data_IF_454733607751
#
_entry.id   IF_454733607751
#
_cell.length_a   1.000
_cell.length_b   1.000
_cell.length_c   1.000
_cell.angle_alpha   90.00
_cell.angle_beta   90.00
_cell.angle_gamma   90.00
#
_symmetry.space_group_name_H-M   'P 1'
#
loop_
_entity.id
_entity.type
_entity.pdbx_description
1 polymer ?
#
# COMPACT_ATOMS: atom_id res chain seq x y z
N UNK A 1 18.94 -1.59 23.65
CA UNK A 1 18.66 -2.10 22.34
C UNK A 1 18.01 -1.44 21.23
N UNK A 2 19.56 -1.31 20.21
CA UNK A 2 19.55 -0.50 18.79
C UNK A 2 18.16 -1.33 18.01
N UNK A 3 16.84 -0.95 17.60
CA UNK A 3 16.14 -1.75 16.90
C UNK A 3 16.82 -0.78 15.53
N UNK A 4 17.49 -1.64 14.86
CA UNK A 4 17.60 -1.36 13.28
C UNK A 4 16.39 -1.37 12.32
N UNK A 5 15.75 0.18 12.45
CA UNK A 5 14.86 0.56 11.26
C UNK A 5 15.17 0.18 10.14
N UNK A 6 14.55 -1.22 9.75
CA UNK A 6 14.79 -1.59 8.38
C UNK A 6 14.54 -0.67 7.09
N UNK A 7 15.06 0.37 6.86
CA UNK A 7 14.76 1.48 5.82
C UNK A 7 14.57 0.87 4.74
N UNK A 8 13.21 0.86 4.28
CA UNK A 8 12.13 0.73 3.56
C UNK A 8 12.91 0.67 1.89
N UNK A 9 13.55 -0.25 1.25
CA UNK A 9 13.74 0.61 -0.13
C UNK A 9 12.94 1.05 -1.06
N UNK A 10 11.79 1.04 -1.21
CA UNK A 10 10.90 1.53 -1.94
C UNK A 10 10.15 3.60 -1.30
N UNK A 11 10.06 3.98 -2.24
CA UNK A 11 9.76 5.45 -2.08
C UNK A 11 8.04 5.45 -1.85
N UNK A 12 7.57 6.47 -0.87
CA UNK A 12 6.29 7.01 -1.04
C UNK A 12 5.99 8.30 -2.12
N UNK A 13 5.24 7.71 -2.69
CA UNK A 13 5.06 9.30 -3.99
C UNK A 13 3.94 9.60 -3.39
N UNK A 14 3.74 10.67 -4.09
CA UNK A 14 2.20 11.36 -4.32
C UNK A 14 1.90 12.36 -3.18
N UNK A 15 0.53 12.67 -3.20
CA UNK A 15 0.24 13.31 -2.03
C UNK A 15 0.00 13.07 -0.63
N UNK A 16 -0.28 11.97 -0.42
CA UNK A 16 -0.49 11.12 0.82
C UNK A 16 0.49 9.96 0.83
N UNK A 17 0.96 10.84 2.30
CA UNK A 17 1.53 9.72 3.29
C UNK A 17 1.22 8.51 4.14
N UNK A 18 1.98 7.95 4.52
CA UNK A 18 1.69 6.53 5.10
C UNK A 18 0.97 7.06 6.61
N UNK A 19 1.57 8.51 7.38
CA UNK A 19 0.88 9.36 8.04
C UNK A 19 -0.29 10.14 7.99
N UNK A 20 -0.52 10.01 6.98
CA UNK A 20 -2.01 11.13 6.83
C UNK A 20 -3.19 9.96 6.93
N UNK A 21 -2.73 8.85 6.81
CA UNK A 21 -3.97 7.73 6.79
C UNK A 21 -4.58 7.34 8.57
N UNK A 22 -5.35 7.19 8.77
CA UNK A 22 -6.11 7.24 10.42
C UNK A 22 -5.35 5.75 10.87
N UNK A 23 -4.68 6.21 11.97
CA UNK A 23 -3.56 5.60 12.66
C UNK A 23 -3.87 4.16 12.62
N UNK A 24 -4.99 3.41 13.04
CA UNK A 24 -5.49 2.07 12.46
C UNK A 24 -5.07 1.13 11.29
N UNK A 25 -4.82 1.98 10.11
CA UNK A 25 -4.85 1.89 8.69
C UNK A 25 -3.01 2.14 8.68
N UNK A 26 -2.01 2.85 9.31
CA UNK A 26 -0.67 3.28 8.64
C UNK A 26 -0.22 1.85 9.02
N UNK A 27 0.14 0.40 10.46
CA UNK A 27 0.74 -0.29 10.65
C UNK A 27 0.04 -1.47 9.24
N UNK A 28 -0.99 -1.84 9.05
CA UNK A 28 -1.69 -2.73 8.26
C UNK A 28 -1.16 -2.41 6.99
N UNK A 29 -0.85 -1.37 6.02
CA UNK A 29 -0.94 -0.52 5.13
C UNK A 29 0.94 -0.84 4.74
N UNK A 30 1.37 -0.09 6.12
CA UNK A 30 2.79 -0.51 5.66
C UNK A 30 3.37 -2.04 6.03
N UNK A 31 2.60 -2.65 6.60
CA UNK A 31 3.32 -4.35 6.90
C UNK A 31 3.08 -4.66 5.58
N UNK A 32 1.81 -4.55 4.66
CA UNK A 32 1.42 -5.23 3.70
C UNK A 32 2.59 -4.19 2.51
N UNK A 33 2.84 -3.12 2.20
CA UNK A 33 4.21 -2.72 1.51
C UNK A 33 4.82 -3.40 1.89
N UNK A 34 5.80 -3.47 2.92
CA UNK A 34 6.88 -4.23 3.16
C UNK A 34 6.89 -5.49 2.98
N UNK A 35 5.57 -6.28 2.79
CA UNK A 35 5.78 -7.96 2.46
C UNK A 35 5.83 -7.64 1.37
N UNK A 36 5.25 -7.01 0.28
CA UNK A 36 5.34 -6.80 -1.21
C UNK A 36 6.39 -6.28 -1.76
N UNK A 37 6.87 -5.71 -1.55
CA UNK A 37 8.83 -4.96 -1.61
C UNK A 37 10.02 -6.01 -1.51
N UNK A 38 9.36 -6.92 -0.39
CA UNK A 38 10.48 -7.88 -0.09
C UNK A 38 10.22 -9.05 -1.07
N UNK A 39 8.83 -9.11 -1.44
CA UNK A 39 8.36 -10.29 -2.52
C UNK A 39 8.84 -10.17 -4.14
N UNK A 40 8.82 -8.88 -4.53
CA UNK A 40 8.72 -8.26 -5.90
C UNK A 40 9.97 -6.74 -6.13
N UNK A 41 11.01 -7.37 -6.55
CA UNK A 41 12.17 -6.55 -6.76
C UNK A 41 11.87 -5.56 -7.67
N UNK A 42 10.94 -5.26 -8.44
CA UNK A 42 10.37 -4.07 -8.89
C UNK A 42 9.52 -3.37 -8.90
N UNK A 43 9.00 -3.61 -7.25
CA UNK A 43 8.68 -2.49 -6.29
C UNK A 43 9.74 -1.50 -5.82
N UNK A 44 9.80 -0.82 -6.68
CA UNK A 44 10.57 0.64 -6.33
C UNK A 44 9.78 2.06 -5.31
N UNK A 45 8.57 1.82 -5.76
CA UNK A 45 7.74 3.01 -5.73
C UNK A 45 6.05 2.90 -5.36
N UNK A 46 5.22 3.35 -4.65
CA UNK A 46 4.35 3.29 -3.65
C UNK A 46 3.51 4.60 -3.74
N UNK A 47 2.21 4.26 -4.28
CA UNK A 47 1.24 5.81 -4.38
C UNK A 47 0.23 5.26 -3.55
N UNK A 48 -0.38 5.92 -2.27
CA UNK A 48 -1.50 5.74 -1.74
C UNK A 48 -2.29 6.80 -2.46
N UNK A 49 -3.22 6.21 -2.77
CA UNK A 49 -4.85 7.04 -3.50
C UNK A 49 -5.77 7.38 -2.52
N UNK A 50 -5.95 8.67 -1.86
CA UNK A 50 -6.60 9.19 -0.90
C UNK A 50 -5.83 9.54 0.23
N UNK A 51 -6.82 9.93 1.34
CA UNK A 51 -6.34 9.69 2.27
C UNK A 51 -7.12 9.02 4.06
N UNK A 52 -8.11 7.99 3.18
CA UNK A 52 -9.48 7.86 3.83
C UNK A 52 -9.63 6.26 3.45
N UNK A 53 -9.96 5.53 4.06
CA UNK A 53 -10.61 4.38 3.60
C UNK A 53 -11.93 5.12 2.62
N UNK A 54 -12.10 3.59 1.87
CA UNK A 54 -13.37 3.56 1.07
C UNK A 54 -13.89 2.24 0.38
N UNK A 55 -15.15 2.13 0.38
CA UNK A 55 -15.32 1.05 -0.43
C UNK A 55 -14.81 0.71 -1.82
N UNK A 56 -14.69 -0.84 -1.87
CA UNK A 56 -14.05 -0.96 -3.16
C UNK A 56 -14.78 -0.82 -4.29
N UNK A 57 -14.09 0.12 -5.30
CA UNK A 57 -15.39 -0.02 -6.36
C UNK A 57 -15.25 -1.34 -7.35
N UNK A 58 -13.70 -2.00 -7.41
CA UNK A 58 -13.14 -3.26 -7.88
C UNK A 58 -13.97 -4.38 -7.19
N UNK A 59 -14.76 -4.12 -6.18
CA UNK A 59 -15.35 -5.86 -5.52
C UNK A 59 -16.30 -4.96 -4.21
N UNK A 60 -17.28 -4.75 -5.31
CA UNK A 60 -18.91 -3.61 -4.17
C UNK A 60 -19.61 -4.75 -3.65
N UNK A 61 -19.00 -6.15 -3.63
CA UNK A 61 -19.88 -6.92 -2.73
C UNK A 61 -19.31 -6.84 -1.42
N UNK A 62 -17.62 -6.46 -1.25
CA UNK A 62 -16.64 -6.60 -0.34
C UNK A 62 -17.75 -5.17 0.58
N UNK A 63 -17.89 -6.08 1.98
CA UNK A 63 -18.51 -4.71 2.79
C UNK A 63 -17.46 -3.73 3.63
N UNK A 64 -16.19 -4.64 3.69
CA UNK A 64 -15.24 -3.66 4.36
C UNK A 64 -14.24 -2.92 3.20
N UNK A 65 -14.29 -1.53 3.76
CA UNK A 65 -13.46 -0.80 3.42
C UNK A 65 -11.64 -0.74 3.41
N UNK A 66 -11.22 -0.25 2.17
CA UNK A 66 -9.61 -0.47 1.40
C UNK A 66 -9.06 0.85 1.37
N UNK A 67 -7.74 0.42 1.52
CA UNK A 67 -6.83 1.54 1.04
C UNK A 67 -6.05 0.98 0.02
N UNK A 68 -6.46 2.00 -1.23
CA UNK A 68 -6.04 1.66 -2.27
C UNK A 68 -4.54 2.23 -3.03
N UNK A 69 -3.36 1.51 -3.31
CA UNK A 69 -2.02 1.61 -3.36
C UNK A 69 -1.43 0.87 -4.60
N UNK A 70 -0.82 2.35 -5.12
CA UNK A 70 -0.39 1.65 -6.57
C UNK A 70 0.99 1.56 -6.14
N UNK A 71 1.69 0.08 -6.86
CA UNK A 71 3.04 0.01 -6.95
C UNK A 71 3.38 0.25 -8.50
N UNK A 72 4.69 1.04 -8.33
CA UNK A 72 4.96 1.16 -9.47
C UNK A 72 6.81 0.52 -9.29
N UNK A 73 7.41 0.46 -10.36
CA UNK A 73 8.82 0.22 -11.28
C UNK A 73 9.45 1.60 -10.87
N UNK A 74 10.49 1.83 -11.12
CA UNK A 74 11.57 2.61 -10.65
C UNK A 74 11.39 4.23 -12.40
N UNK A 75 10.94 3.30 -12.90
CA UNK A 75 10.39 4.08 -14.43
C UNK A 75 8.61 4.81 -14.14
N UNK A 76 8.57 4.89 -12.87
CA UNK A 76 7.37 5.51 -12.39
C UNK A 76 5.69 4.28 -12.99
N UNK A 77 5.69 3.11 -13.70
CA UNK A 77 4.66 2.59 -14.49
C UNK A 77 3.97 2.04 -13.01
N UNK A 78 2.71 1.98 -12.94
CA UNK A 78 1.84 0.77 -12.39
C UNK A 78 1.97 -0.26 -12.58
N UNK A 79 2.69 -1.44 -11.95
CA UNK A 79 2.04 -2.70 -12.47
C UNK A 79 1.13 -3.10 -11.83
N UNK A 80 1.23 -3.39 -10.53
CA UNK A 80 0.00 -3.37 -10.02
C UNK A 80 -0.57 -2.86 -8.86
N UNK A 81 -1.59 -2.90 -8.62
CA UNK A 81 -2.91 -2.17 -7.48
C UNK A 81 -3.21 -3.32 -6.41
N UNK A 82 -3.23 -2.16 -5.15
CA UNK A 82 -3.33 -3.28 -4.02
C UNK A 82 -4.32 -2.41 -3.36
N UNK A 83 -5.64 -3.18 -2.92
CA UNK A 83 -6.56 -3.10 -2.06
C UNK A 83 -6.40 -3.17 -1.11
N UNK A 84 -5.76 -2.89 0.26
CA UNK A 84 -5.69 -3.53 1.60
C UNK A 84 -6.60 -3.20 2.61
N UNK A 85 -7.52 -3.70 3.41
CA UNK A 85 -8.25 -4.00 4.27
C UNK A 85 -7.36 -3.65 6.13
N UNK A 86 -8.19 -3.07 6.32
CA UNK A 86 -7.69 -2.65 7.91
C UNK A 86 -7.05 -4.04 8.63
N UNK A 87 -8.12 -5.16 8.56
CA UNK A 87 -7.05 -6.36 9.19
C UNK A 87 -5.60 -6.55 8.68
N UNK A 88 -5.37 -6.22 7.59
CA UNK A 88 -3.86 -6.40 6.74
C UNK A 88 -4.24 -7.31 5.60
N UNK A 89 -5.75 -7.96 5.18
CA UNK A 89 -6.06 -8.82 4.26
C UNK A 89 -5.40 -7.82 2.97
N UNK A 90 -5.14 -8.31 1.58
CA UNK A 90 -4.98 -7.48 0.42
C UNK A 90 -5.29 -8.24 -0.60
N UNK A 91 -6.23 -7.08 -1.24
CA UNK A 91 -6.56 -7.54 -2.99
C UNK A 91 -5.36 -7.23 -3.91
N UNK A 92 -4.93 -8.25 -4.40
CA UNK A 92 -3.79 -7.82 -5.61
C UNK A 92 -4.57 -7.70 -7.39
N UNK A 93 -3.86 -6.58 -7.42
CA UNK A 93 -4.81 -6.47 -9.08
C UNK A 93 -3.60 -6.25 -9.87
N UNK A 94 -2.91 -7.29 -10.76
CA UNK A 94 -1.82 -6.96 -11.86
C UNK A 94 -2.87 -5.54 -13.28
N UNK A 95 -1.66 -5.12 -13.64
CA UNK A 95 -1.92 -4.17 -14.88
C UNK A 95 -1.43 -4.34 -15.63
#
# INVERSE_FOLDING_TARGET
MFKATARSLYQLIGKTRLGDLPPEWQAPVGQVLDAEEKSDPRFKNAEIRGSKPHASHDDPTDPKDVVSVRIKDDGLKTFRRLHIHQDGSVKRIDV
#
